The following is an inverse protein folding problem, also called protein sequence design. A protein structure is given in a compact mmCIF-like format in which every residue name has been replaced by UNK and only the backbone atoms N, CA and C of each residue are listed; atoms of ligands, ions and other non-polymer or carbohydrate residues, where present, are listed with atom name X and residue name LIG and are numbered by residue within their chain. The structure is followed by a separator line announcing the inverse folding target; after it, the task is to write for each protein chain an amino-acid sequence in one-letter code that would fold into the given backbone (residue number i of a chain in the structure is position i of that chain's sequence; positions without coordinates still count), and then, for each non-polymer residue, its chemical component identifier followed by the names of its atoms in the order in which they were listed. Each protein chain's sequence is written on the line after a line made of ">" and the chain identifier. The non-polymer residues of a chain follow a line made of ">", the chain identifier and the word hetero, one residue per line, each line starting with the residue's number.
data_IF_382454742897
#
_entry.id   IF_382454742897
#
_cell.length_a   1.000
_cell.length_b   1.000
_cell.length_c   1.000
_cell.angle_alpha   90.00
_cell.angle_beta   90.00
_cell.angle_gamma   90.00
#
_symmetry.space_group_name_H-M   'P 1'
#
loop_
_entity.id
_entity.type
_entity.pdbx_description
1 polymer ?
#
# COMPACT_ATOMS: atom_id res chain seq x y z
N UNK A 1 -6.99 23.55 -2.35
CA UNK A 1 -5.89 22.67 -2.90
C UNK A 1 -4.84 22.81 -1.85
N UNK A 2 -4.30 21.43 -1.35
CA UNK A 2 -3.21 21.61 -0.18
C UNK A 2 -2.06 21.46 -0.94
N UNK A 3 -1.01 21.87 -0.78
CA UNK A 3 0.68 21.90 -1.21
C UNK A 3 1.18 21.34 -0.39
N UNK A 4 2.52 20.95 -1.17
CA UNK A 4 3.61 20.11 -1.00
C UNK A 4 4.10 20.36 0.57
N UNK A 5 4.66 21.66 0.60
CA UNK A 5 4.70 22.65 2.05
C UNK A 5 3.99 21.98 2.98
N UNK A 6 2.97 22.10 2.90
CA UNK A 6 1.98 21.95 3.91
C UNK A 6 1.36 20.11 4.21
N UNK A 7 1.94 19.41 3.14
CA UNK A 7 1.97 18.08 3.59
C UNK A 7 3.04 17.67 4.51
N UNK A 8 4.04 18.64 4.02
CA UNK A 8 5.63 18.01 4.56
C UNK A 8 5.64 18.34 6.18
N UNK A 9 4.95 19.48 6.40
CA UNK A 9 4.17 20.24 7.71
C UNK A 9 3.33 19.33 8.67
N UNK A 10 2.49 18.65 7.83
CA UNK A 10 1.73 17.82 8.68
C UNK A 10 2.23 16.34 9.01
N UNK A 11 2.83 15.80 8.49
CA UNK A 11 3.87 14.20 8.54
C UNK A 11 4.84 14.50 9.38
N UNK A 12 5.36 16.05 9.43
CA UNK A 12 5.99 16.27 10.54
C UNK A 12 5.37 16.36 11.51
N UNK A 13 4.43 16.65 12.04
CA UNK A 13 3.43 17.34 13.08
C UNK A 13 3.07 15.75 13.74
N UNK A 14 2.44 14.92 12.31
CA UNK A 14 1.88 13.70 12.98
C UNK A 14 2.88 12.91 13.96
N UNK A 15 4.13 12.99 13.13
CA UNK A 15 5.82 12.18 13.90
C UNK A 15 6.36 13.28 15.40
N UNK A 16 5.87 14.06 15.26
CA UNK A 16 6.05 14.44 16.84
C UNK A 16 5.25 14.37 17.78
N UNK A 17 4.09 14.13 17.32
CA UNK A 17 2.87 14.85 18.32
C UNK A 17 2.39 13.19 18.81
N UNK A 18 2.22 12.28 17.99
CA UNK A 18 1.92 10.90 18.17
C UNK A 18 2.70 9.86 19.40
N UNK A 19 1.82 9.45 20.20
CA UNK A 19 2.48 8.86 21.34
C UNK A 19 3.44 7.49 20.81
N UNK A 20 4.85 7.57 21.25
CA UNK A 20 5.71 6.39 21.03
C UNK A 20 4.82 5.29 21.19
N UNK A 21 5.67 4.06 20.55
CA UNK A 21 4.91 2.55 20.68
C UNK A 21 6.45 1.99 20.53
N UNK A 22 6.62 0.82 20.71
CA UNK A 22 7.98 -0.15 21.19
C UNK A 22 7.95 -1.16 19.00
N UNK A 23 6.92 -0.39 18.50
CA UNK A 23 7.07 -1.25 17.15
C UNK A 23 7.27 -0.03 16.20
N UNK A 24 7.50 -0.63 14.58
CA UNK A 24 7.77 0.68 13.59
C UNK A 24 6.21 0.84 13.43
N UNK A 25 5.54 2.59 13.75
CA UNK A 25 4.47 2.66 13.03
C UNK A 25 4.72 3.15 11.58
N UNK A 26 3.26 3.11 11.32
CA UNK A 26 3.18 3.53 9.64
C UNK A 26 1.99 4.76 10.10
N UNK A 27 2.28 5.59 8.48
CA UNK A 27 1.50 6.88 8.86
C UNK A 27 0.31 6.39 7.47
N UNK A 28 -1.07 6.39 7.66
CA UNK A 28 -2.63 6.66 7.14
C UNK A 28 -2.21 8.12 6.62
N UNK A 29 -2.91 8.11 5.04
CA UNK A 29 -3.79 9.08 4.32
C UNK A 29 -5.30 8.76 4.31
N UNK A 30 -5.69 9.80 4.81
CA UNK A 30 -7.53 9.32 5.03
C UNK A 30 -7.86 10.89 4.50
N UNK A 31 -8.91 10.64 3.28
CA UNK A 31 -8.76 11.32 2.27
C UNK A 31 -10.45 11.82 2.56
N UNK A 32 -11.71 12.90 3.11
CA UNK A 32 -12.85 13.08 3.04
C UNK A 32 -12.99 13.67 2.03
N UNK A 33 -13.94 12.93 1.25
CA UNK A 33 -15.06 13.69 -0.09
C UNK A 33 -15.92 14.28 0.68
N UNK A 34 -16.29 15.59 0.07
CA UNK A 34 -17.72 16.01 -0.01
C UNK A 34 -18.11 16.37 -0.87
N UNK A 35 -19.77 15.92 -1.01
CA UNK A 35 -20.83 15.96 -2.23
C UNK A 35 -20.90 14.95 -3.36
N UNK A 36 -20.15 13.61 -2.88
CA UNK A 36 -20.28 12.83 -3.72
C UNK A 36 -21.25 11.62 -3.86
N UNK A 37 -21.83 11.29 -4.60
CA UNK A 37 -22.91 10.26 -4.57
C UNK A 37 -22.51 8.71 -4.30
N UNK A 38 -22.56 8.19 -3.95
CA UNK A 38 -21.96 6.37 -3.84
C UNK A 38 -22.73 5.36 -4.27
N UNK A 39 -24.06 5.85 -4.45
CA UNK A 39 -24.77 5.29 -4.95
C UNK A 39 -25.29 5.20 -6.33
N UNK A 40 -24.47 6.58 -7.05
CA UNK A 40 -24.47 6.50 -8.51
C UNK A 40 -22.89 5.78 -8.54
N UNK A 41 -22.54 5.04 -8.50
CA UNK A 41 -21.49 4.17 -8.57
C UNK A 41 -20.14 4.99 -8.56
N UNK A 42 -19.64 6.11 -7.66
CA UNK A 42 -18.49 7.13 -7.24
C UNK A 42 -17.89 5.45 -6.52
N UNK A 43 -16.82 4.74 -6.90
CA UNK A 43 -15.99 3.76 -6.62
C UNK A 43 -14.32 4.18 -7.14
N UNK A 44 -13.56 3.93 -5.80
CA UNK A 44 -12.25 4.58 -6.48
C UNK A 44 -11.40 3.07 -6.44
N UNK A 45 -10.87 2.11 -7.15
CA UNK A 45 -10.28 1.02 -7.11
C UNK A 45 -9.08 1.49 -8.09
N UNK A 46 -7.91 1.74 -7.73
CA UNK A 46 -6.32 2.08 -8.31
C UNK A 46 -5.65 1.59 -7.37
N UNK A 47 -4.45 1.07 -8.34
CA UNK A 47 -3.46 0.38 -7.71
C UNK A 47 -1.82 2.08 -8.22
N UNK A 48 -1.88 2.73 -6.66
CA UNK A 48 -0.88 3.97 -6.46
C UNK A 48 0.49 3.25 -6.38
N UNK A 49 1.15 3.16 -7.01
CA UNK A 49 2.61 2.87 -6.74
C UNK A 49 3.49 3.95 -5.94
N UNK A 50 3.96 3.37 -4.70
CA UNK A 50 4.25 4.71 -4.01
C UNK A 50 5.66 4.63 -4.01
N UNK A 51 6.27 6.06 -4.68
CA UNK A 51 7.62 6.55 -4.76
C UNK A 51 8.85 5.98 -4.06
N UNK A 52 8.57 6.20 -2.46
CA UNK A 52 8.99 5.25 -1.75
C UNK A 52 8.05 4.38 -0.73
N UNK A 53 8.78 3.51 -0.20
CA UNK A 53 8.13 2.71 0.47
C UNK A 53 8.91 1.73 1.45
N UNK A 54 8.60 2.23 2.58
CA UNK A 54 9.39 1.46 3.82
C UNK A 54 8.99 0.25 4.55
N UNK A 55 7.85 -0.10 3.73
CA UNK A 55 7.53 -1.32 3.97
C UNK A 55 6.83 -2.15 3.00
N UNK A 56 7.99 -3.31 2.18
CA UNK A 56 7.14 -3.59 0.92
C UNK A 56 5.86 -4.29 1.29
N UNK A 57 4.87 -4.29 0.47
CA UNK A 57 3.71 -5.60 0.63
C UNK A 57 4.23 -6.61 0.25
N UNK A 58 3.89 -7.02 0.80
CA UNK A 58 3.87 -8.86 1.17
C UNK A 58 2.75 -8.91 -0.34
N UNK A 59 3.57 -10.40 -0.89
CA UNK A 59 2.82 -10.59 -2.01
C UNK A 59 3.19 -12.28 -2.20
N UNK A 60 2.04 -12.74 -2.81
CA UNK A 60 1.98 -14.09 -3.29
C UNK A 60 1.77 -14.15 -4.54
N UNK A 61 2.21 -14.82 -5.87
CA UNK A 61 2.49 -14.92 -6.65
C UNK A 61 1.89 -16.10 -6.94
N UNK A 62 0.55 -16.30 -8.22
CA UNK A 62 0.03 -17.86 -8.46
C UNK A 62 0.88 -18.08 -9.80
N UNK A 63 1.98 -18.87 -10.27
CA UNK A 63 2.58 -19.20 -11.30
C UNK A 63 3.03 -20.28 -11.22
N UNK A 64 3.43 -21.06 -12.48
CA UNK A 64 3.63 -22.29 -12.80
C UNK A 64 5.12 -22.35 -13.99
N UNK A 65 6.00 -23.38 -13.80
CA UNK A 65 7.28 -23.12 -15.45
C UNK A 65 7.98 -21.96 -14.65
N UNK A 66 8.63 -21.45 -16.08
CA UNK A 66 9.42 -20.24 -15.95
C UNK A 66 9.19 -19.09 -15.11
N UNK A 67 8.13 -18.86 -15.10
CA UNK A 67 7.12 -17.71 -14.34
C UNK A 67 7.39 -17.68 -12.62
N UNK A 68 7.36 -19.21 -12.27
CA UNK A 68 7.75 -19.49 -11.05
C UNK A 68 8.96 -19.17 -10.45
N UNK A 69 9.67 -19.54 -11.56
CA UNK A 69 11.14 -19.28 -11.56
C UNK A 69 11.32 -18.07 -11.34
N UNK A 70 11.09 -16.86 -12.22
CA UNK A 70 11.28 -15.39 -12.20
C UNK A 70 10.72 -14.94 -10.84
N UNK A 71 9.24 -15.33 -10.00
CA UNK A 71 8.69 -15.00 -8.96
C UNK A 71 9.67 -15.12 -7.86
N UNK A 72 10.22 -16.16 -7.90
CA UNK A 72 11.51 -16.55 -6.68
C UNK A 72 12.47 -15.59 -6.58
N UNK A 73 13.11 -15.60 -7.89
CA UNK A 73 13.77 -14.82 -8.27
C UNK A 73 13.95 -13.13 -8.10
N UNK A 74 12.62 -12.71 -8.52
CA UNK A 74 12.16 -11.20 -7.31
C UNK A 74 12.11 -10.94 -6.38
N UNK A 75 11.99 -12.49 -5.74
CA UNK A 75 11.79 -12.64 -4.34
C UNK A 75 10.50 -12.14 -4.12
N UNK A 76 9.56 -12.52 -5.06
CA UNK A 76 7.80 -12.76 -3.78
C UNK A 76 8.19 -13.12 -2.41
N UNK A 77 7.22 -13.10 -1.57
CA UNK A 77 7.04 -13.97 -0.42
C UNK A 77 6.39 -15.19 -0.61
N UNK A 78 5.51 -15.45 -1.32
CA UNK A 78 4.98 -16.77 -1.54
C UNK A 78 4.83 -16.74 -3.14
N UNK A 79 4.92 -18.30 -3.52
CA UNK A 79 4.87 -18.78 -5.03
C UNK A 79 4.33 -20.17 -4.98
N UNK A 80 3.09 -19.83 -5.32
CA UNK A 80 2.13 -21.07 -5.65
C UNK A 80 2.08 -21.64 -6.80
N UNK A 81 1.85 -22.94 -6.83
CA UNK A 81 1.30 -23.38 -7.98
C UNK A 81 -0.35 -23.86 -8.30
N UNK A 82 -0.62 -24.73 -9.32
CA UNK A 82 -2.62 -24.66 -9.40
C UNK A 82 -3.16 -25.39 -8.50
N UNK A 83 -1.96 -26.91 -8.08
CA UNK A 83 -2.19 -27.86 -7.30
C UNK A 83 -2.56 -27.62 -5.48
N UNK A 84 -2.25 -26.25 -5.42
CA UNK A 84 -2.05 -25.96 -4.10
C UNK A 84 -3.05 -24.54 -3.97
N UNK A 85 -3.93 -24.26 -4.92
CA UNK A 85 -5.38 -23.74 -5.00
C UNK A 85 -6.26 -24.08 -4.46
N UNK A 86 -6.51 -25.12 -4.35
CA UNK A 86 -7.48 -26.33 -3.57
C UNK A 86 -7.16 -26.66 -2.41
#
# INVERSE_FOLDING_TARGET
>A
MITESQFAELITRVKTESKKRKFKQSIELIINFKDIDVKKGFAINEVIQLPKTSSPATVCVIATGDMSQKAKTAKADVVIGNEELT
#
